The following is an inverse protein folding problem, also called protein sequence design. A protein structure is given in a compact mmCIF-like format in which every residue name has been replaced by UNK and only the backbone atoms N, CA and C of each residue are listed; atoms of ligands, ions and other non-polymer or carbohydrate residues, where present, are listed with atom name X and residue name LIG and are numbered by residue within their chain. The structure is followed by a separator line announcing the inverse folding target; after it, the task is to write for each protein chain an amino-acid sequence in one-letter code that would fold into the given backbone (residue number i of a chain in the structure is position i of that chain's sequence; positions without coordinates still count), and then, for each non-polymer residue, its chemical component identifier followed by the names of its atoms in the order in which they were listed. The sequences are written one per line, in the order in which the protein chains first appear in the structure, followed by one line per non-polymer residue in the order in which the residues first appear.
data_IF_997530861464
#
_entry.id   IF_997530861464
#
_cell.length_a   1.000
_cell.length_b   1.000
_cell.length_c   1.000
_cell.angle_alpha   90.00
_cell.angle_beta   90.00
_cell.angle_gamma   90.00
#
_symmetry.space_group_name_H-M   'P 1'
#
loop_
_entity.id
_entity.type
_entity.pdbx_description
1 polymer ?
#
# COMPACT_ATOMS: atom_id res chain seq x y z
N UNK A 1 -22.18 45.21 42.23
CA UNK A 1 -21.98 46.00 43.29
C UNK A 1 -21.11 45.15 44.52
N UNK A 2 -19.73 45.87 44.47
CA UNK A 2 -19.73 45.57 45.75
C UNK A 2 -19.17 46.74 46.73
N UNK A 3 -19.16 46.26 48.19
CA UNK A 3 -17.87 46.80 48.78
C UNK A 3 -16.82 45.86 49.72
N UNK A 4 -15.80 45.65 49.77
CA UNK A 4 -14.51 46.32 50.90
C UNK A 4 -15.00 45.91 51.99
N UNK A 5 -14.20 45.84 53.42
CA UNK A 5 -12.98 45.35 53.31
C UNK A 5 -12.64 45.16 54.49
N UNK A 6 -11.53 44.25 55.36
CA UNK A 6 -10.98 44.16 56.58
C UNK A 6 -10.34 43.13 57.22
N UNK A 7 -8.99 43.11 57.12
CA UNK A 7 -8.02 42.45 57.66
C UNK A 7 -7.41 42.74 58.87
N UNK A 8 -6.91 42.22 60.34
CA UNK A 8 -5.89 42.54 60.41
C UNK A 8 -4.66 41.79 60.51
N UNK A 9 -3.33 42.42 60.50
CA UNK A 9 -1.90 41.53 60.63
C UNK A 9 -1.56 40.96 62.29
N UNK A 10 -0.51 40.23 62.66
CA UNK A 10 0.39 40.32 62.57
C UNK A 10 1.51 39.41 62.71
N UNK A 11 2.61 39.32 62.08
CA UNK A 11 4.08 38.89 62.37
C UNK A 11 4.43 38.21 63.76
N UNK A 12 5.61 36.85 62.94
CA UNK A 12 6.76 36.78 64.13
C UNK A 12 7.33 36.29 63.35
N UNK A 13 8.67 36.95 62.91
CA UNK A 13 10.13 36.46 61.72
C UNK A 13 10.42 35.25 62.53
N UNK A 14 11.27 34.28 62.12
CA UNK A 14 12.43 34.34 60.80
C UNK A 14 12.93 33.00 61.15
N UNK A 15 13.91 32.88 60.11
CA UNK A 15 14.89 32.22 60.28
C UNK A 15 15.08 31.04 58.88
N UNK A 16 16.08 30.90 58.09
CA UNK A 16 16.20 30.05 56.56
C UNK A 16 17.19 28.67 57.48
N UNK A 17 16.93 27.27 56.66
CA UNK A 17 18.07 26.53 56.71
C UNK A 17 17.11 26.43 55.35
N UNK A 18 18.14 25.88 54.36
CA UNK A 18 18.08 25.05 52.80
C UNK A 18 18.49 23.49 53.20
N UNK A 19 17.77 22.73 52.75
CA UNK A 19 18.42 21.68 52.06
C UNK A 19 17.90 20.77 51.04
N UNK A 20 18.16 20.71 49.68
CA UNK A 20 18.03 20.16 48.26
C UNK A 20 16.74 18.81 48.47
N UNK A 21 15.59 18.90 47.34
CA UNK A 21 15.38 18.48 46.71
C UNK A 21 15.88 16.61 46.68
N UNK A 22 14.47 16.18 47.22
CA UNK A 22 14.82 14.39 45.84
C UNK A 22 13.45 14.03 46.01
N UNK A 23 12.40 14.16 44.79
CA UNK A 23 11.03 13.97 44.46
C UNK A 23 11.59 12.53 43.63
N UNK A 24 11.27 11.30 44.13
CA UNK A 24 11.41 9.99 43.29
C UNK A 24 10.35 10.32 41.93
N UNK A 25 10.29 10.79 41.09
CA UNK A 25 9.44 10.66 39.82
C UNK A 25 9.84 9.05 38.93
N UNK A 26 8.49 8.53 39.15
CA UNK A 26 8.49 7.24 38.27
C UNK A 26 8.37 7.39 37.06
N UNK A 27 9.84 7.08 36.55
CA UNK A 27 9.83 6.89 34.81
C UNK A 27 8.86 5.59 34.33
N UNK A 28 7.35 5.95 33.97
CA UNK A 28 6.75 4.87 32.94
C UNK A 28 7.68 4.75 31.67
N UNK A 29 8.65 3.70 31.69
CA UNK A 29 8.94 3.75 30.11
C UNK A 29 7.98 2.53 29.34
N UNK A 30 7.71 3.86 28.36
CA UNK A 30 7.04 2.90 27.38
C UNK A 30 7.99 2.28 26.24
N UNK A 31 7.95 1.14 26.81
CA UNK A 31 9.19 0.60 25.53
C UNK A 31 8.22 0.11 24.31
N UNK A 32 8.03 1.03 23.89
CA UNK A 32 7.78 1.00 22.53
C UNK A 32 8.76 0.41 21.51
N UNK A 33 8.76 -0.71 20.61
CA UNK A 33 9.70 -1.45 19.92
C UNK A 33 10.17 -0.37 18.86
N UNK A 34 11.34 0.00 19.37
CA UNK A 34 12.29 1.03 17.93
C UNK A 34 12.18 0.03 16.37
N UNK A 35 11.31 0.61 15.67
CA UNK A 35 11.79 -0.03 14.32
C UNK A 35 12.90 0.50 14.08
N UNK A 36 13.85 -0.66 13.38
CA UNK A 36 15.21 -0.13 12.75
C UNK A 36 14.81 1.48 12.23
N UNK A 37 15.01 2.32 12.14
CA UNK A 37 15.20 2.93 11.15
C UNK A 37 16.17 2.58 9.99
N UNK A 38 15.89 2.32 8.65
CA UNK A 38 17.71 2.33 8.08
C UNK A 38 17.60 4.06 7.66
N UNK A 39 18.91 4.11 7.74
CA UNK A 39 19.37 5.81 7.58
C UNK A 39 19.16 6.00 5.96
N UNK A 40 17.79 6.80 5.30
CA UNK A 40 18.13 6.84 4.54
C UNK A 40 19.14 8.26 4.56
N UNK A 41 19.92 8.11 3.32
CA UNK A 41 20.77 9.21 2.63
C UNK A 41 19.54 10.00 1.80
N UNK A 42 19.05 10.80 2.42
CA UNK A 42 18.33 12.17 1.72
C UNK A 42 19.55 12.81 0.60
N UNK A 43 20.41 12.60 0.52
CA UNK A 43 21.37 13.76 -0.79
C UNK A 43 21.42 12.49 -1.77
N UNK A 44 21.61 11.36 -1.89
CA UNK A 44 21.77 10.38 -3.08
C UNK A 44 20.99 9.05 -2.37
N UNK A 45 19.86 8.95 -2.68
CA UNK A 45 19.66 6.90 -2.30
C UNK A 45 19.84 6.43 -2.79
N UNK A 46 20.68 5.04 -3.77
CA UNK A 46 20.60 4.21 -4.58
C UNK A 46 19.01 3.94 -4.83
N UNK A 47 18.95 4.70 -6.35
CA UNK A 47 17.81 4.77 -6.67
C UNK A 47 17.68 3.96 -7.82
N UNK A 48 16.95 2.40 -7.57
CA UNK A 48 17.21 1.12 -8.46
C UNK A 48 16.14 1.46 -9.33
N UNK A 49 16.35 2.33 -10.24
CA UNK A 49 15.52 3.51 -11.18
C UNK A 49 14.01 2.79 -11.65
N UNK A 50 13.47 2.55 -10.24
CA UNK A 50 11.83 1.74 -9.96
C UNK A 50 10.86 2.78 -10.91
N UNK A 51 9.90 2.53 -11.26
CA UNK A 51 9.03 3.13 -11.51
C UNK A 51 8.87 3.84 -12.89
N UNK A 52 8.66 4.87 -13.57
CA UNK A 52 8.41 5.66 -14.93
C UNK A 52 9.82 5.78 -15.36
N UNK A 53 10.21 4.93 -16.42
CA UNK A 53 11.06 5.02 -17.49
C UNK A 53 10.93 3.79 -18.24
N UNK A 54 12.50 3.55 -19.52
CA UNK A 54 12.98 2.65 -20.25
C UNK A 54 13.39 1.86 -19.40
N UNK A 55 12.33 0.20 -19.66
CA UNK A 55 12.85 -1.06 -19.54
C UNK A 55 14.63 -1.25 -19.67
N UNK A 56 14.85 -1.77 -18.25
CA UNK A 56 16.13 -1.88 -18.23
C UNK A 56 16.56 -3.38 -19.13
N UNK A 57 17.96 -3.32 -19.59
CA UNK A 57 18.66 -4.40 -20.55
C UNK A 57 19.24 -5.13 -18.56
N UNK A 58 18.44 -6.20 -18.61
CA UNK A 58 18.68 -6.97 -17.03
C UNK A 58 18.20 -8.62 -17.33
N UNK A 59 18.77 -9.58 -16.74
CA UNK A 59 17.84 -10.93 -16.82
C UNK A 59 16.89 -11.04 -16.25
N UNK A 60 15.61 -12.39 -16.66
CA UNK A 60 14.62 -12.22 -15.83
C UNK A 60 15.37 -13.50 -14.78
N UNK A 61 16.67 -13.75 -14.58
CA UNK A 61 16.71 -14.22 -13.04
C UNK A 61 17.09 -13.13 -12.21
N UNK A 62 17.88 -12.04 -12.50
CA UNK A 62 18.44 -10.88 -11.64
C UNK A 62 17.63 -9.55 -11.46
N UNK A 63 16.03 -9.98 -12.21
CA UNK A 63 15.23 -9.08 -12.09
C UNK A 63 14.34 -9.51 -10.65
N UNK A 64 14.32 -10.88 -10.73
CA UNK A 64 13.59 -11.81 -9.91
C UNK A 64 14.08 -11.75 -8.42
N UNK A 65 15.70 -11.97 -8.80
CA UNK A 65 16.87 -11.88 -7.13
C UNK A 65 16.74 -10.23 -6.91
N UNK A 66 16.22 -9.39 -7.61
CA UNK A 66 16.41 -7.70 -7.12
C UNK A 66 14.74 -7.65 -6.35
N UNK A 67 13.73 -8.30 -6.60
CA UNK A 67 12.76 -8.44 -6.07
C UNK A 67 12.63 -9.11 -4.68
N UNK A 68 13.20 -9.40 -4.23
CA UNK A 68 13.66 -10.04 -3.30
C UNK A 68 12.05 -10.75 -2.14
N UNK A 69 11.91 -10.31 -0.58
CA UNK A 69 10.64 -11.22 -0.44
C UNK A 69 9.65 -10.15 -0.49
N UNK A 70 8.32 -10.54 -1.18
CA UNK A 70 6.70 -10.08 -1.54
C UNK A 70 6.30 -10.20 -0.70
N UNK A 71 5.40 -9.17 -0.55
CA UNK A 71 4.09 -8.85 0.53
C UNK A 71 2.70 -9.18 -0.84
N UNK A 72 1.98 -9.55 0.15
CA UNK A 72 0.20 -9.36 -0.57
C UNK A 72 -0.30 -8.40 -0.38
N UNK A 73 -0.72 -7.33 -1.03
CA UNK A 73 -1.88 -6.31 -0.51
C UNK A 73 -3.73 -6.91 -0.80
N UNK A 74 -3.19 -8.40 0.06
CA UNK A 74 -4.73 -8.82 -0.16
C UNK A 74 -6.12 -8.58 0.40
N UNK A 75 -7.30 -8.96 0.14
CA UNK A 75 -8.61 -8.14 0.53
C UNK A 75 -8.64 -6.92 0.56
N UNK A 76 -8.01 -6.11 -0.52
CA UNK A 76 -7.66 -4.96 -0.87
C UNK A 76 -8.73 -4.72 -2.51
N UNK A 77 -7.84 -4.32 -3.19
CA UNK A 77 -8.19 -4.49 -4.44
C UNK A 77 -8.99 -5.04 -5.34
N UNK A 78 -8.38 -6.56 -4.65
CA UNK A 78 -9.35 -8.30 -5.01
C UNK A 78 -10.69 -8.55 -4.58
N UNK A 79 -11.04 -7.44 -3.51
CA UNK A 79 -12.85 -7.69 -3.02
C UNK A 79 -13.61 -7.38 -4.36
N UNK A 80 -14.77 -8.49 -3.94
CA UNK A 80 -15.64 -8.79 -5.32
C UNK A 80 -16.85 -7.80 -5.12
N UNK A 81 -16.61 -6.38 -5.20
CA UNK A 81 -17.55 -5.17 -4.34
C UNK A 81 -16.40 -3.92 -5.02
N UNK A 82 -17.28 -3.17 -5.03
CA UNK A 82 -16.98 -1.64 -5.07
C UNK A 82 -16.53 -1.06 -4.03
N UNK A 83 -17.20 -1.70 -2.35
CA UNK A 83 -16.29 -1.32 -1.53
C UNK A 83 -15.26 -2.03 -0.70
N UNK A 84 -14.26 -1.66 -1.15
CA UNK A 84 -12.88 -2.39 -0.88
C UNK A 84 -12.35 -2.81 0.53
N UNK A 85 -13.07 -2.44 1.38
CA UNK A 85 -13.90 -2.93 3.02
C UNK A 85 -13.80 -4.00 3.19
N UNK A 86 -15.10 -4.77 2.13
CA UNK A 86 -16.14 -5.44 2.32
C UNK A 86 -15.58 -6.77 3.11
N UNK A 87 -14.57 -7.19 3.13
CA UNK A 87 -13.93 -8.31 3.18
C UNK A 87 -13.13 -8.07 4.49
N UNK A 88 -13.42 -6.71 4.96
CA UNK A 88 -12.61 -6.32 6.64
C UNK A 88 -11.56 -5.70 7.02
N UNK A 89 -10.87 -5.68 6.15
CA UNK A 89 -9.54 -4.82 5.88
C UNK A 89 -10.25 -3.03 5.88
N UNK A 90 -9.36 -2.07 6.18
CA UNK A 90 -9.38 -0.78 5.73
C UNK A 90 -8.91 -0.75 5.00
N UNK A 91 -9.21 0.35 3.96
CA UNK A 91 -9.06 1.06 2.71
C UNK A 91 -7.47 0.93 2.47
N UNK A 92 -6.30 0.29 1.36
CA UNK A 92 -4.86 0.56 1.38
C UNK A 92 -4.33 1.82 2.07
N UNK A 93 -3.35 2.07 2.31
CA UNK A 93 -2.90 3.61 2.89
C UNK A 93 -1.29 3.26 2.66
N UNK A 94 -0.88 4.98 2.12
CA UNK A 94 0.54 4.91 1.97
C UNK A 94 1.77 4.47 3.15
N UNK A 95 0.99 4.99 4.35
CA UNK A 95 1.64 4.37 5.69
C UNK A 95 1.55 2.53 5.80
N UNK A 96 0.97 2.01 5.20
CA UNK A 96 0.93 0.36 5.31
C UNK A 96 1.76 0.40 4.48
N UNK A 97 2.15 0.85 3.54
CA UNK A 97 3.46 0.46 2.52
C UNK A 97 4.59 1.03 2.51
N UNK A 98 4.61 2.09 3.27
CA UNK A 98 6.01 2.20 3.43
C UNK A 98 6.16 1.67 5.28
N UNK A 99 5.36 1.21 5.94
CA UNK A 99 5.55 -0.19 6.79
C UNK A 99 6.32 -1.48 6.67
N UNK A 100 5.54 -1.78 5.51
CA UNK A 100 6.05 -2.89 4.60
C UNK A 100 7.25 -3.35 4.04
N UNK A 101 7.53 -1.89 3.66
CA UNK A 101 9.30 -1.88 3.32
C UNK A 101 10.01 -1.38 4.57
N UNK A 102 9.71 -1.35 5.80
CA UNK A 102 10.15 -0.90 7.17
C UNK A 102 10.60 -2.16 7.46
N UNK A 103 9.83 -3.50 7.21
CA UNK A 103 9.97 -5.05 7.54
C UNK A 103 10.50 -5.30 6.83
N UNK A 104 11.79 -4.94 5.48
CA UNK A 104 12.40 -5.71 4.53
C UNK A 104 11.55 -6.11 3.48
N UNK A 105 10.51 -6.14 3.36
CA UNK A 105 10.12 -6.85 2.05
C UNK A 105 10.71 -5.98 0.51
N UNK A 106 10.76 -6.39 -0.48
CA UNK A 106 11.72 -5.65 -1.71
C UNK A 106 10.14 -5.55 -3.07
N UNK A 107 9.16 -6.46 -2.58
CA UNK A 107 7.83 -6.63 -3.11
C UNK A 107 6.49 -6.07 -2.68
N UNK A 108 5.80 -5.80 -4.13
CA UNK A 108 4.44 -5.49 -3.11
C UNK A 108 3.84 -6.00 -4.43
N UNK A 109 2.89 -6.99 -3.87
CA UNK A 109 1.67 -7.87 -5.31
C UNK A 109 0.17 -6.88 -4.91
N UNK A 110 -0.19 -6.45 -5.80
CA UNK A 110 -1.73 -5.65 -5.57
C UNK A 110 -3.00 -6.75 -6.27
N UNK A 111 -3.23 -7.98 -5.91
CA UNK A 111 -4.41 -8.18 -6.40
C UNK A 111 -5.73 -7.68 -6.42
N UNK A 112 -5.97 -7.47 -8.29
CA UNK A 112 -7.09 -6.60 -8.28
C UNK A 112 -7.82 -7.57 -8.94
N UNK A 113 -9.16 -6.94 -8.75
CA UNK A 113 -10.80 -7.34 -9.40
C UNK A 113 -11.24 -6.34 -10.27
N UNK A 114 -11.07 -6.65 -11.36
CA UNK A 114 -11.73 -5.54 -12.33
C UNK A 114 -13.13 -5.03 -12.32
N UNK A 115 -14.05 -6.56 -12.52
CA UNK A 115 -15.42 -6.87 -13.19
C UNK A 115 -16.48 -5.42 -12.44
N UNK A 116 -15.99 -4.83 -11.19
CA UNK A 116 -17.15 -4.06 -10.67
C UNK A 116 -16.62 -2.59 -11.06
N UNK A 117 -15.98 -2.31 -11.35
CA UNK A 117 -15.18 -1.15 -12.24
C UNK A 117 -14.93 -0.99 -13.78
N UNK A 118 -15.29 -2.12 -14.59
CA UNK A 118 -15.56 -2.41 -16.13
C UNK A 118 -17.36 -1.95 -16.38
N UNK A 119 -16.97 -1.38 -17.41
CA UNK A 119 -18.35 -2.03 -18.25
C UNK A 119 -19.05 -3.23 -18.88
N UNK A 120 -19.60 -3.73 -18.30
CA UNK A 120 -20.41 -5.39 -18.85
C UNK A 120 -20.28 -5.48 -20.15
N UNK A 121 -20.37 -4.50 -21.03
CA UNK A 121 -20.22 -4.79 -22.47
C UNK A 121 -18.68 -4.14 -23.09
N UNK A 122 -19.03 -4.84 -24.28
CA UNK A 122 -17.90 -3.98 -25.20
C UNK A 122 -17.70 -2.64 -25.25
N UNK A 123 -16.98 -1.91 -25.39
CA UNK A 123 -15.54 -1.92 -25.14
C UNK A 123 -14.79 -2.44 -23.63
N UNK A 124 -15.68 -2.95 -22.75
CA UNK A 124 -15.10 -2.86 -21.47
C UNK A 124 -14.14 -2.40 -20.76
N UNK A 125 -14.29 -0.61 -20.64
CA UNK A 125 -13.91 0.47 -20.58
C UNK A 125 -13.87 0.47 -19.11
N UNK A 126 -12.39 0.31 -18.48
CA UNK A 126 -12.03 0.25 -17.16
C UNK A 126 -12.36 1.93 -16.67
N UNK A 127 -13.10 2.28 -15.18
CA UNK A 127 -13.59 3.64 -15.15
C UNK A 127 -12.13 4.08 -14.55
N UNK A 128 -11.93 5.37 -15.03
CA UNK A 128 -10.51 6.40 -15.00
C UNK A 128 -10.39 6.13 -13.58
N UNK A 129 -10.70 6.51 -12.49
CA UNK A 129 -11.08 6.65 -11.38
C UNK A 129 -10.43 5.87 -10.85
N UNK A 130 -10.28 4.43 -11.21
CA UNK A 130 -10.01 2.94 -10.71
C UNK A 130 -8.60 2.72 -11.18
N UNK A 131 -8.44 3.11 -12.41
CA UNK A 131 -6.89 3.19 -12.90
C UNK A 131 -5.99 3.86 -11.97
N UNK A 132 -6.80 5.26 -11.92
CA UNK A 132 -5.86 6.24 -11.26
C UNK A 132 -5.30 5.66 -9.36
N UNK A 133 -6.23 5.22 -9.17
CA UNK A 133 -6.38 4.40 -7.25
C UNK A 133 -4.85 3.75 -7.35
N UNK A 134 -5.32 2.78 -8.63
CA UNK A 134 -4.76 1.68 -8.52
C UNK A 134 -2.98 2.39 -8.63
N UNK A 135 -2.82 3.42 -9.60
CA UNK A 135 -1.48 3.89 -9.91
C UNK A 135 -0.80 4.73 -8.91
N UNK A 136 -1.70 4.95 -7.95
CA UNK A 136 -1.26 5.72 -6.89
C UNK A 136 -0.72 4.89 -5.64
N UNK A 137 -1.36 3.84 -5.81
CA UNK A 137 -0.36 2.59 -4.66
C UNK A 137 0.64 2.17 -5.81
N UNK A 138 0.72 2.03 -6.78
CA UNK A 138 2.06 1.46 -7.45
C UNK A 138 3.16 2.89 -7.57
N UNK A 139 2.74 3.78 -7.73
CA UNK A 139 3.45 4.81 -7.36
C UNK A 139 4.39 5.37 -6.30
N UNK A 140 3.58 5.00 -4.96
CA UNK A 140 3.79 4.92 -3.86
C UNK A 140 4.85 3.51 -3.14
N UNK A 141 4.53 2.32 -3.81
CA UNK A 141 5.17 1.40 -3.60
C UNK A 141 6.83 1.61 -4.59
N UNK A 142 7.07 2.23 -5.69
CA UNK A 142 7.81 3.06 -6.25
C UNK A 142 9.00 3.72 -5.37
N UNK A 143 8.30 4.76 -4.84
CA UNK A 143 9.18 5.88 -3.92
C UNK A 143 9.91 4.72 -2.77
N UNK A 144 9.20 3.55 -2.09
CA UNK A 144 9.99 3.02 -1.16
C UNK A 144 10.38 1.94 -1.51
N UNK A 145 11.18 1.84 -3.32
CA UNK A 145 12.18 1.42 -4.01
C UNK A 145 11.13 -0.26 -3.85
N UNK A 146 9.96 -0.58 -4.21
CA UNK A 146 9.45 -1.86 -4.14
C UNK A 146 9.17 -2.39 -5.61
N UNK A 147 9.46 -3.37 -6.37
CA UNK A 147 8.74 -4.03 -7.28
C UNK A 147 7.34 -3.98 -7.23
N UNK A 148 6.65 -4.18 -7.93
CA UNK A 148 5.29 -3.97 -7.76
C UNK A 148 4.83 -5.28 -9.12
N UNK A 149 3.98 -5.93 -8.29
CA UNK A 149 2.85 -7.18 -9.41
C UNK A 149 1.31 -6.80 -9.25
N UNK A 150 0.91 -6.32 -10.60
CA UNK A 150 -0.88 -5.91 -10.88
C UNK A 150 -1.00 -7.18 -11.44
N UNK A 151 -2.19 -7.85 -11.49
CA UNK A 151 -2.92 -9.18 -11.78
C UNK A 151 -4.52 -8.72 -12.36
N UNK A 152 -5.11 -9.78 -12.88
CA UNK A 152 -6.66 -10.00 -12.58
C UNK A 152 -6.68 -11.17 -11.65
N UNK A 153 -7.44 -11.06 -10.49
CA UNK A 153 -7.60 -11.87 -9.35
C UNK A 153 -8.65 -12.52 -9.20
N UNK A 154 -10.32 -11.73 -8.84
CA UNK A 154 -11.61 -12.35 -8.80
C UNK A 154 -12.35 -12.24 -9.71
N UNK A 155 -12.23 -12.48 -10.96
CA UNK A 155 -12.77 -12.19 -12.46
C UNK A 155 -13.59 -13.22 -13.14
N UNK A 156 -13.35 -14.84 -11.86
CA UNK A 156 -13.96 -15.69 -12.30
C UNK A 156 -15.33 -15.74 -12.88
N UNK A 157 -16.35 -14.59 -12.45
CA UNK A 157 -17.75 -14.53 -13.40
C UNK A 157 -17.69 -14.64 -15.01
N UNK A 158 -16.66 -13.79 -15.29
CA UNK A 158 -16.42 -13.47 -16.95
C UNK A 158 -14.86 -14.12 -17.37
N UNK A 159 -14.42 -14.18 -16.64
CA UNK A 159 -12.38 -15.33 -16.82
C UNK A 159 -13.00 -16.65 -16.82
N UNK A 160 -14.06 -17.27 -17.28
CA UNK A 160 -14.34 -18.82 -17.21
C UNK A 160 -13.14 -19.46 -18.40
N UNK A 161 -12.69 -20.32 -17.88
CA UNK A 161 -11.70 -21.00 -18.32
C UNK A 161 -12.60 -22.22 -19.11
N UNK A 162 -13.22 -22.26 -20.15
CA UNK A 162 -13.96 -23.10 -20.97
C UNK A 162 -14.27 -22.74 -22.38
N UNK A 163 -13.96 -23.91 -23.12
CA UNK A 163 -13.89 -24.02 -24.48
C UNK A 163 -15.38 -23.03 -25.17
N UNK A 164 -16.45 -22.78 -24.57
CA UNK A 164 -17.72 -22.08 -24.96
C UNK A 164 -17.21 -20.46 -24.44
N UNK A 165 -16.56 -20.37 -23.17
CA UNK A 165 -16.42 -18.91 -22.73
C UNK A 165 -15.26 -18.07 -23.29
N UNK A 166 -14.35 -19.19 -24.02
CA UNK A 166 -12.98 -18.70 -24.44
C UNK A 166 -13.28 -17.48 -25.16
N UNK A 167 -13.96 -16.83 -26.31
CA UNK A 167 -14.05 -16.16 -27.52
C UNK A 167 -14.23 -14.82 -26.14
N UNK A 168 -15.23 -14.82 -26.10
CA UNK A 168 -15.63 -13.51 -24.92
C UNK A 168 -14.67 -13.52 -23.95
N UNK A 169 -13.93 -14.63 -23.09
CA UNK A 169 -13.14 -13.91 -22.04
C UNK A 169 -12.08 -13.62 -22.31
N UNK A 170 -11.45 -14.17 -23.55
CA UNK A 170 -9.87 -13.91 -24.54
C UNK A 170 -10.20 -12.44 -25.39
N UNK A 171 -11.62 -12.02 -25.61
CA UNK A 171 -11.49 -10.48 -26.42
C UNK A 171 -11.94 -9.65 -24.99
N UNK A 172 -12.43 -10.13 -23.39
CA UNK A 172 -12.26 -9.02 -22.50
C UNK A 172 -10.82 -9.10 -22.01
N UNK A 173 -10.43 -9.56 -21.97
CA UNK A 173 -9.29 -10.21 -21.07
C UNK A 173 -7.75 -8.93 -22.31
N UNK A 174 -8.13 -9.08 -23.66
CA UNK A 174 -7.45 -8.16 -24.54
C UNK A 174 -7.66 -6.64 -24.32
N UNK A 175 -9.48 -6.83 -24.11
CA UNK A 175 -9.57 -5.20 -24.14
C UNK A 175 -8.75 -4.61 -22.22
N UNK A 176 -9.00 -5.22 -21.41
CA UNK A 176 -8.40 -5.05 -20.13
C UNK A 176 -6.67 -4.72 -20.01
N UNK A 177 -5.79 -5.62 -20.49
CA UNK A 177 -4.72 -5.78 -20.49
C UNK A 177 -4.50 -4.34 -21.48
N UNK A 178 -4.81 -4.33 -22.65
CA UNK A 178 -4.71 -3.43 -23.68
C UNK A 178 -4.53 -1.78 -22.81
N UNK A 179 -5.89 -1.84 -22.31
CA UNK A 179 -6.05 0.06 -20.86
C UNK A 179 -5.22 -0.45 -20.24
N UNK A 180 -4.45 -1.37 -19.17
CA UNK A 180 -4.00 -1.28 -17.84
C UNK A 180 -2.08 -1.10 -18.71
N UNK A 181 -1.99 -2.15 -19.86
CA UNK A 181 -1.02 -1.17 -20.42
C UNK A 181 -0.78 0.19 -20.79
N UNK A 182 -1.96 0.99 -21.64
CA UNK A 182 -1.85 1.91 -21.86
C UNK A 182 -1.44 3.14 -21.08
N UNK A 183 -2.36 3.09 -20.24
CA UNK A 183 -2.35 3.38 -18.66
C UNK A 183 -0.91 3.78 -17.91
N UNK A 184 -0.54 2.47 -17.78
CA UNK A 184 1.50 1.82 -17.69
C UNK A 184 2.18 2.46 -18.28
N UNK A 185 2.10 2.69 -19.62
CA UNK A 185 3.07 2.95 -20.49
C UNK A 185 4.21 2.97 -20.43
N UNK A 186 4.65 4.42 -19.59
CA UNK A 186 5.34 4.66 -19.29
C UNK A 186 6.12 4.58 -17.92
N UNK A 187 5.63 2.97 -17.19
CA UNK A 187 6.54 2.42 -16.67
C UNK A 187 7.57 1.68 -17.15
N UNK A 188 8.62 1.10 -16.15
CA UNK A 188 9.96 0.25 -16.22
C UNK A 188 9.29 -1.21 -15.91
N UNK A 189 10.81 -2.33 -16.29
CA UNK A 189 10.70 -3.80 -15.63
C UNK A 189 10.44 -3.54 -14.19
N UNK A 190 10.10 -2.61 -13.38
CA UNK A 190 10.06 -2.65 -12.08
C UNK A 190 8.10 -2.92 -11.62
N UNK A 191 7.63 -2.76 -12.77
CA UNK A 191 6.55 -3.01 -13.13
C UNK A 191 5.76 -4.48 -13.72
N UNK A 192 4.88 -5.76 -12.60
CA UNK A 192 5.07 -6.48 -13.76
C UNK A 192 4.09 -6.96 -13.42
N UNK A 193 3.27 -7.12 -15.34
CA UNK A 193 2.14 -7.87 -15.02
C UNK A 193 1.79 -9.50 -14.98
N UNK A 194 1.26 -10.13 -13.88
CA UNK A 194 0.15 -11.53 -13.60
C UNK A 194 -0.81 -11.65 -14.56
N UNK A 195 -0.91 -12.21 -15.34
CA UNK A 195 -1.89 -11.92 -16.67
C UNK A 195 -2.83 -12.52 -15.51
N UNK A 196 -3.37 -13.46 -15.16
CA UNK A 196 -4.51 -14.14 -14.24
C UNK A 196 -3.74 -15.08 -12.86
N UNK A 197 -4.74 -14.31 -11.79
CA UNK A 197 -4.33 -15.57 -10.54
C UNK A 197 -5.43 -16.64 -10.62
N UNK A 198 -4.70 -17.77 -10.04
CA UNK A 198 -5.21 -19.18 -10.26
C UNK A 198 -6.03 -20.05 -11.01
N UNK A 199 -5.76 -19.58 -11.97
CA UNK A 199 -6.70 -19.86 -13.80
C UNK A 199 -7.33 -21.25 -13.38
N UNK A 200 -8.77 -21.39 -12.90
CA UNK A 200 -9.31 -22.75 -12.73
C UNK A 200 -11.00 -22.44 -13.11
N UNK A 201 -11.71 -24.08 -13.40
CA UNK A 201 -13.05 -23.74 -13.16
C UNK A 201 -13.28 -23.66 -11.74
N UNK A 202 -13.81 -23.20 -11.28
CA UNK A 202 -14.83 -22.91 -9.81
C UNK A 202 -15.77 -24.02 -9.69
N UNK A 203 -15.61 -24.42 -8.62
CA UNK A 203 -16.94 -25.90 -8.12
C UNK A 203 -16.23 -27.40 -8.55
N UNK A 204 -15.28 -27.41 -9.82
CA UNK A 204 -14.60 -28.43 -9.72
C UNK A 204 -13.28 -28.81 -8.88
N UNK A 205 -13.14 -29.94 -8.36
CA UNK A 205 -11.96 -30.40 -7.55
C UNK A 205 -10.85 -30.70 -8.18
#
# INVERSE_FOLDING_TARGET
MAPIENFPSSSRRGLLVGLLSLTTLVCLGSCEPETPEVPIDDENPPTLGLGIGEARDISSFDLVAEMGVGWNLGNSFDVTARDKTLWGNPAPSFAMVTAVKAMGFGTIRIPITWGFHQQENAPYTIEPGYLQEIETVVEHAFRNQMHVIINVHHDNDWVVPTAEAAEEAQARLASLWTQVANHFIEYNDSLIFETLNEPRLEGIP
#
